data_IF_916768049315
#
_entry.id   IF_916768049315
#
_cell.length_a   1.000
_cell.length_b   1.000
_cell.length_c   1.000
_cell.angle_alpha   90.00
_cell.angle_beta   90.00
_cell.angle_gamma   90.00
#
_symmetry.space_group_name_H-M   'P 1'
#
loop_
_entity.id
_entity.type
_entity.pdbx_description
1 polymer ?
#
# COMPACT_ATOMS: atom_id res chain seq x y z
N UNK A 1 -2.39 -33.36 29.62
CA UNK A 1 -2.12 -33.26 28.54
C UNK A 1 -2.97 -34.62 27.65
N UNK A 2 -2.92 -34.19 26.47
CA UNK A 2 -3.38 -33.24 25.83
C UNK A 2 -4.86 -32.38 25.38
N UNK A 3 -5.04 -31.64 24.35
CA UNK A 3 -4.85 -30.71 24.24
C UNK A 3 -5.73 -29.59 23.28
N UNK A 4 -5.35 -27.77 23.67
CA UNK A 4 -6.98 -27.22 23.73
C UNK A 4 -7.29 -27.24 22.01
N UNK A 5 -8.68 -26.18 21.91
CA UNK A 5 -9.09 -26.06 20.98
C UNK A 5 -10.74 -24.84 20.99
N UNK A 6 -10.49 -24.08 21.25
CA UNK A 6 -11.15 -22.34 20.99
C UNK A 6 -10.26 -21.30 20.73
N UNK A 7 -9.39 -20.78 19.78
CA UNK A 7 -8.64 -19.79 19.18
C UNK A 7 -9.70 -19.47 18.28
N UNK A 8 -9.99 -17.96 18.95
CA UNK A 8 -10.73 -16.95 17.78
C UNK A 8 -10.06 -16.33 17.17
N UNK A 9 -10.36 -17.34 15.66
CA UNK A 9 -9.62 -16.15 14.23
C UNK A 9 -10.26 -15.17 14.02
N UNK A 10 -9.92 -14.05 14.33
CA UNK A 10 -10.07 -12.73 13.66
C UNK A 10 -9.43 -12.52 12.66
N UNK A 11 -9.82 -12.86 11.22
CA UNK A 11 -9.45 -11.81 10.00
C UNK A 11 -10.24 -10.65 10.20
N UNK A 12 -8.69 -9.75 10.73
CA UNK A 12 -8.88 -7.91 11.06
C UNK A 12 -8.91 -7.62 9.14
N UNK A 13 -10.08 -7.52 8.66
CA UNK A 13 -10.17 -6.45 7.36
C UNK A 13 -9.98 -4.68 8.58
N UNK A 14 -9.17 -4.26 8.34
CA UNK A 14 -9.12 -2.76 8.82
C UNK A 14 -9.55 -1.76 8.35
N UNK A 15 -10.88 -1.94 8.72
CA UNK A 15 -11.10 -0.74 9.11
C UNK A 15 -11.32 0.33 9.90
N UNK A 16 -11.64 1.47 9.80
CA UNK A 16 -11.93 2.53 10.77
C UNK A 16 -10.85 2.76 12.11
N UNK A 17 -9.72 3.27 11.22
CA UNK A 17 -8.65 4.18 12.14
C UNK A 17 -8.29 5.17 11.12
N UNK A 18 -8.48 5.37 10.28
CA UNK A 18 -8.45 6.87 9.40
C UNK A 18 -9.23 7.92 9.83
N UNK A 19 -10.23 7.92 11.35
CA UNK A 19 -10.84 9.04 11.41
C UNK A 19 -10.57 10.07 12.10
N UNK A 20 -9.20 10.15 12.77
CA UNK A 20 -8.43 11.24 13.47
C UNK A 20 -7.01 11.86 13.55
N UNK A 21 -6.49 11.06 12.44
CA UNK A 21 -5.37 12.17 11.91
C UNK A 21 -5.21 12.78 10.13
N UNK A 22 -6.46 12.75 9.50
CA UNK A 22 -6.52 13.26 8.62
C UNK A 22 -7.29 14.15 8.49
N UNK A 23 -6.76 15.45 9.83
CA UNK A 23 -7.70 16.71 9.82
C UNK A 23 -6.46 17.54 8.56
N UNK A 24 -7.09 17.45 7.65
CA UNK A 24 -7.22 18.30 5.99
C UNK A 24 -6.18 18.91 6.45
N UNK A 25 -4.93 19.55 5.31
CA UNK A 25 -3.98 20.49 4.97
C UNK A 25 -4.23 19.91 3.37
N UNK A 26 -5.17 20.54 2.63
CA UNK A 26 -5.21 20.03 1.03
C UNK A 26 -5.68 21.50 0.90
N UNK A 27 -5.47 22.64 1.51
CA UNK A 27 -5.60 23.92 1.12
C UNK A 27 -3.91 24.20 1.05
N UNK A 28 -3.41 24.16 -0.01
CA UNK A 28 -2.44 25.54 -0.94
C UNK A 28 -2.07 24.63 -2.29
N UNK A 29 -2.64 25.78 -3.32
CA UNK A 29 -2.45 25.52 -4.83
C UNK A 29 -1.51 26.38 -5.33
N UNK A 30 -0.51 25.49 -6.05
CA UNK A 30 0.26 26.12 -7.14
C UNK A 30 0.19 24.97 -8.05
N UNK A 31 -0.15 25.39 -9.52
CA UNK A 31 -1.36 26.16 -9.90
C UNK A 31 -1.44 25.74 -11.56
N UNK A 32 -2.37 25.17 -12.03
CA UNK A 32 -3.05 25.36 -13.83
C UNK A 32 -3.77 25.27 -13.71
N UNK A 33 -4.75 25.81 -14.98
CA UNK A 33 -6.04 26.28 -15.04
C UNK A 33 -6.86 25.19 -15.90
N UNK A 34 -7.86 25.99 -16.85
CA UNK A 34 -8.76 26.08 -16.37
C UNK A 34 -10.07 25.86 -17.02
N UNK A 35 -10.18 24.46 -17.28
CA UNK A 35 -10.95 23.40 -17.80
C UNK A 35 -11.62 21.71 -17.30
N UNK A 36 -10.37 21.09 -16.33
CA UNK A 36 -10.80 19.99 -16.00
C UNK A 36 -11.51 19.89 -14.66
N UNK A 37 -12.88 19.47 -14.74
CA UNK A 37 -13.50 18.93 -13.88
C UNK A 37 -13.19 17.85 -13.12
N UNK A 38 -12.55 18.01 -12.24
CA UNK A 38 -11.61 16.35 -11.62
C UNK A 38 -13.13 15.83 -11.01
N UNK A 39 -14.08 15.75 -11.45
CA UNK A 39 -14.82 14.35 -10.77
C UNK A 39 -14.09 13.51 -9.65
N UNK A 40 -13.97 14.10 -8.65
CA UNK A 40 -12.98 12.88 -7.01
C UNK A 40 -14.89 12.02 -6.80
N UNK A 41 -14.18 10.84 -7.37
CA UNK A 41 -15.84 9.91 -7.23
C UNK A 41 -14.91 8.96 -6.19
N UNK A 42 -15.93 9.48 -5.13
CA UNK A 42 -15.54 8.78 -3.64
C UNK A 42 -16.00 7.41 -3.16
N UNK A 43 -15.80 6.32 -4.56
CA UNK A 43 -16.53 4.75 -4.49
C UNK A 43 -15.23 4.17 -4.35
N UNK A 44 -14.17 4.02 -5.16
CA UNK A 44 -13.30 3.27 -4.99
C UNK A 44 -12.41 2.81 -3.78
N UNK A 45 -12.83 2.67 -2.91
CA UNK A 45 -12.09 1.89 -1.53
C UNK A 45 -11.21 0.51 -2.25
N UNK A 46 -9.86 0.93 -2.72
CA UNK A 46 -9.18 -0.30 -3.08
C UNK A 46 -8.80 -0.53 -1.56
N UNK A 47 -8.74 -1.97 -1.66
CA UNK A 47 -8.43 -2.75 -0.55
C UNK A 47 -6.81 -3.78 -0.27
N UNK A 48 -6.14 -3.70 0.32
CA UNK A 48 -4.43 -3.86 0.09
C UNK A 48 -5.00 -5.70 0.72
N UNK A 49 -4.34 -6.60 -0.06
CA UNK A 49 -4.14 -7.98 0.47
C UNK A 49 -3.09 -8.70 0.98
N UNK A 50 -3.05 -9.27 2.41
CA UNK A 50 -1.89 -9.78 3.10
C UNK A 50 -1.60 -11.36 3.07
N UNK A 51 -0.71 -11.99 2.74
CA UNK A 51 -1.13 -13.06 2.73
C UNK A 51 -0.07 -13.57 3.58
N UNK A 52 -0.39 -14.15 4.76
CA UNK A 52 0.46 -14.78 6.26
C UNK A 52 0.28 -15.99 6.32
N UNK A 53 -0.26 -16.83 5.98
CA UNK A 53 -0.06 -18.34 5.42
C UNK A 53 0.33 -19.32 4.68
N UNK A 54 1.24 -19.78 5.52
CA UNK A 54 2.11 -20.68 4.32
C UNK A 54 1.45 -21.94 3.89
N UNK A 55 2.14 -22.19 2.71
CA UNK A 55 1.12 -23.00 1.57
C UNK A 55 -0.21 -22.25 1.11
N UNK A 56 -0.38 -21.32 1.47
CA UNK A 56 -1.36 -20.68 0.43
C UNK A 56 -0.75 -20.47 -1.28
N UNK A 57 -1.54 -20.37 -2.13
CA UNK A 57 -1.31 -20.15 -3.43
C UNK A 57 -2.29 -19.25 -4.10
N UNK A 58 -1.98 -18.07 -4.66
CA UNK A 58 -2.91 -17.05 -5.26
C UNK A 58 -2.99 -17.04 -7.25
N UNK A 59 -3.75 -17.24 -7.58
CA UNK A 59 -4.04 -17.16 -8.81
C UNK A 59 -4.67 -15.86 -9.20
N UNK A 60 -5.26 -15.90 -10.59
CA UNK A 60 -5.51 -15.07 -11.91
C UNK A 60 -6.44 -15.80 -12.29
N UNK A 61 -7.99 -15.39 -12.11
CA UNK A 61 -9.34 -16.26 -12.69
C UNK A 61 -10.21 -15.75 -13.21
N UNK A 62 -10.58 -15.20 -14.58
CA UNK A 62 -11.73 -14.42 -14.87
C UNK A 62 -12.11 -12.98 -13.92
N UNK A 63 -10.85 -12.28 -14.47
CA UNK A 63 -10.72 -10.93 -13.65
C UNK A 63 -10.83 -11.10 -11.70
N UNK A 64 -11.29 -12.23 -11.34
CA UNK A 64 -10.76 -12.22 -9.94
C UNK A 64 -9.32 -12.80 -9.81
N UNK A 65 -8.94 -12.43 -8.26
CA UNK A 65 -7.76 -12.47 -7.85
C UNK A 65 -8.21 -13.82 -6.69
N UNK A 66 -7.71 -15.37 -6.90
CA UNK A 66 -8.26 -16.15 -6.08
C UNK A 66 -7.27 -16.77 -5.11
N UNK A 67 -7.43 -16.23 -3.79
CA UNK A 67 -6.40 -16.82 -2.37
C UNK A 67 -6.93 -18.37 -2.13
N UNK A 68 -6.15 -19.30 -1.71
CA UNK A 68 -6.42 -20.49 -1.63
C UNK A 68 -5.62 -20.83 -0.48
N UNK A 69 -6.25 -21.34 1.00
CA UNK A 69 -5.27 -21.26 1.99
C UNK A 69 -5.50 -22.80 2.90
N UNK A 70 -5.44 -23.55 2.40
CA UNK A 70 -5.75 -24.82 2.68
C UNK A 70 -7.45 -25.33 2.52
N UNK A 71 -8.10 -25.17 3.10
CA UNK A 71 -9.83 -25.68 2.65
C UNK A 71 -10.48 -24.11 1.92
N UNK A 72 -9.62 -22.90 2.81
CA UNK A 72 -10.35 -21.60 2.26
C UNK A 72 -10.18 -21.12 1.40
N UNK A 73 -11.11 -21.09 0.60
CA UNK A 73 -10.95 -20.29 -0.81
C UNK A 73 -11.29 -18.96 -0.85
N UNK A 74 -10.61 -17.41 -1.21
CA UNK A 74 -11.41 -16.52 -0.89
C UNK A 74 -11.36 -16.06 -2.58
N UNK A 75 -12.70 -15.31 -3.56
CA UNK A 75 -12.07 -14.47 -4.38
C UNK A 75 -12.28 -13.05 -4.17
N UNK A 76 -11.82 -12.14 -5.27
CA UNK A 76 -11.87 -10.82 -5.08
C UNK A 76 -11.44 -10.67 -6.22
N UNK A 77 -12.05 -9.41 -6.82
CA UNK A 77 -11.97 -8.56 -8.10
C UNK A 77 -10.57 -7.72 -8.38
N UNK A 78 -10.52 -8.20 -9.25
CA UNK A 78 -8.67 -7.34 -9.33
C UNK A 78 -8.42 -5.95 -9.23
N UNK A 79 -9.85 -5.18 -9.68
CA UNK A 79 -10.06 -3.80 -9.48
C UNK A 79 -9.80 -3.15 -8.24
N UNK A 80 -10.64 -3.62 -7.34
CA UNK A 80 -10.53 -3.80 -5.73
C UNK A 80 -9.56 -3.68 -4.90
N UNK A 81 -8.18 -4.11 -5.56
CA UNK A 81 -6.83 -4.45 -4.92
C UNK A 81 -6.24 -3.20 -5.03
N UNK A 82 -5.75 -2.38 -3.91
CA UNK A 82 -4.54 -1.54 -3.81
C UNK A 82 -3.04 -1.92 -4.71
N UNK A 83 -3.12 -3.25 -3.05
CA UNK A 83 -1.87 -3.70 -3.45
C UNK A 83 -1.66 -5.28 -3.13
N UNK A 84 -0.83 -6.03 -2.90
CA UNK A 84 -0.53 -7.39 -2.44
C UNK A 84 1.06 -7.39 -1.92
N UNK A 85 0.41 -7.98 -0.44
CA UNK A 85 1.75 -8.00 0.34
C UNK A 85 2.18 -9.39 0.82
N UNK A 86 2.89 -10.15 1.08
CA UNK A 86 3.45 -11.37 0.85
C UNK A 86 4.91 -11.51 2.07
N UNK A 87 4.07 -12.19 3.15
CA UNK A 87 5.24 -11.99 4.00
C UNK A 87 5.06 -13.35 4.60
N UNK A 88 4.90 -14.30 3.77
CA UNK A 88 5.13 -15.97 3.90
C UNK A 88 5.48 -16.23 2.65
N UNK A 89 6.46 -17.49 2.54
CA UNK A 89 6.40 -18.36 1.67
C UNK A 89 5.21 -19.04 0.52
N UNK A 90 4.90 -18.70 -0.65
CA UNK A 90 3.29 -18.28 -1.39
C UNK A 90 3.81 -19.20 -2.55
N UNK A 91 2.83 -19.93 -3.37
CA UNK A 91 3.19 -19.63 -4.93
C UNK A 91 2.03 -18.90 -5.28
N UNK A 92 2.94 -17.98 -6.47
CA UNK A 92 2.20 -16.91 -7.11
C UNK A 92 2.27 -17.49 -8.62
N UNK A 93 0.94 -17.45 -9.42
CA UNK A 93 0.82 -17.41 -10.54
C UNK A 93 1.44 -16.81 -11.83
N UNK A 94 2.15 -17.10 -12.34
CA UNK A 94 2.59 -15.87 -13.59
C UNK A 94 1.05 -15.22 -14.27
N UNK A 95 0.51 -15.84 -14.10
CA UNK A 95 -0.75 -15.20 -15.29
C UNK A 95 -1.76 -13.81 -14.23
N UNK A 96 -1.24 -14.21 -12.72
CA UNK A 96 -1.79 -13.27 -11.97
C UNK A 96 -0.40 -11.97 -12.39
N UNK A 97 0.67 -12.26 -11.86
CA UNK A 97 1.64 -11.40 -11.95
C UNK A 97 1.57 -9.99 -13.48
N UNK A 98 1.39 -10.92 -14.22
CA UNK A 98 1.45 -10.13 -15.53
C UNK A 98 0.43 -9.37 -15.62
N UNK A 99 -1.03 -9.85 -14.93
CA UNK A 99 -2.10 -8.99 -14.95
C UNK A 99 -1.89 -7.67 -13.64
N UNK A 100 -1.62 -7.73 -12.70
CA UNK A 100 -0.73 -6.94 -11.39
C UNK A 100 0.29 -5.93 -12.45
N UNK A 101 1.35 -6.31 -13.35
CA UNK A 101 1.81 -4.96 -14.26
C UNK A 101 1.13 -4.58 -15.13
N UNK A 102 -0.78 -5.36 -15.84
CA UNK A 102 -1.14 -4.40 -16.48
C UNK A 102 -1.78 -3.35 -15.55
N UNK A 103 -2.45 -3.62 -14.69
CA UNK A 103 -3.01 -3.04 -13.41
C UNK A 103 -2.37 -2.10 -12.59
N UNK A 104 -1.25 -1.89 -12.87
CA UNK A 104 -0.11 -1.49 -11.46
C UNK A 104 -0.28 -1.58 -10.62
N UNK A 105 -1.09 -2.85 -10.13
CA UNK A 105 -0.85 -2.94 -8.90
C UNK A 105 1.01 -3.99 -8.13
N UNK A 106 1.30 -3.08 -7.06
CA UNK A 106 2.38 -3.77 -6.36
C UNK A 106 2.27 -4.67 -5.70
N UNK A 107 3.17 -5.58 -6.07
CA UNK A 107 3.30 -7.11 -5.13
C UNK A 107 4.13 -6.57 -4.27
N UNK A 108 4.19 -6.60 -3.25
CA UNK A 108 5.45 -6.41 -2.24
C UNK A 108 5.87 -7.96 -1.31
N UNK A 109 7.17 -8.28 -1.28
CA UNK A 109 7.78 -9.32 -0.49
C UNK A 109 8.36 -9.30 0.19
N UNK A 110 7.64 -9.37 1.83
CA UNK A 110 8.07 -8.94 3.40
C UNK A 110 8.57 -9.79 3.84
N UNK A 111 9.47 -10.27 4.49
CA UNK A 111 10.50 -11.27 5.46
C UNK A 111 9.10 -11.94 6.62
N UNK A 112 9.45 -13.03 7.21
CA UNK A 112 8.13 -13.24 8.35
C UNK A 112 8.46 -12.18 9.40
N UNK A 113 9.96 -12.09 9.52
CA UNK A 113 10.18 -10.65 10.14
C UNK A 113 10.08 -9.54 10.08
N UNK A 114 9.46 -9.41 9.44
CA UNK A 114 9.36 -7.66 8.85
C UNK A 114 10.33 -7.08 7.95
N UNK A 115 11.37 -7.43 7.84
CA UNK A 115 11.53 -7.33 6.82
C UNK A 115 11.47 -6.66 5.46
N UNK A 116 11.39 -5.82 5.09
CA UNK A 116 11.12 -5.91 3.36
C UNK A 116 11.97 -6.41 2.60
N UNK A 117 11.62 -6.97 1.43
CA UNK A 117 13.07 -8.05 0.67
C UNK A 117 12.47 -6.93 -0.86
N UNK A 118 11.95 -6.53 -1.44
CA UNK A 118 11.96 -6.18 -2.73
C UNK A 118 9.94 -6.12 -2.95
N UNK A 119 9.83 -5.44 -3.95
CA UNK A 119 8.41 -5.28 -4.76
C UNK A 119 8.89 -5.67 -6.03
N UNK A 120 7.65 -6.24 -6.60
CA UNK A 120 6.93 -6.00 -8.32
C UNK A 120 6.05 -5.57 -8.41
N UNK A 121 6.29 -4.40 -9.22
CA UNK A 121 5.74 -3.61 -10.06
C UNK A 121 5.69 -2.84 -11.24
N UNK A 122 4.92 -2.45 -12.35
CA UNK A 122 5.28 -2.25 -13.38
C UNK A 122 6.31 -1.07 -13.56
N UNK A 123 6.86 -1.09 -14.87
CA UNK A 123 7.64 0.06 -14.80
C UNK A 123 6.80 1.24 -15.30
N UNK A 124 6.28 1.98 -13.78
CA UNK A 124 5.48 3.26 -14.41
C UNK A 124 6.31 4.29 -15.00
N UNK A 125 6.10 5.10 -15.80
CA UNK A 125 6.27 6.17 -15.55
C UNK A 125 6.51 7.32 -14.92
N UNK A 126 7.67 7.23 -13.82
CA UNK A 126 7.93 7.48 -12.94
C UNK A 126 8.16 9.20 -13.28
N UNK A 127 7.34 10.14 -11.95
CA UNK A 127 7.17 11.41 -12.90
C UNK A 127 8.56 12.01 -12.99
N UNK A 128 8.91 12.23 -13.90
CA UNK A 128 10.63 12.57 -13.93
C UNK A 128 10.46 13.60 -13.52
N UNK A 129 9.87 15.12 -13.86
CA UNK A 129 9.65 16.25 -13.37
C UNK A 129 10.01 16.18 -11.85
N UNK A 130 9.33 15.27 -11.36
CA UNK A 130 9.31 15.51 -9.80
C UNK A 130 10.85 14.67 -9.38
N UNK A 131 11.01 13.53 -10.22
CA UNK A 131 12.54 13.21 -9.75
C UNK A 131 13.59 14.36 -9.77
N UNK A 132 13.49 14.85 -10.86
CA UNK A 132 14.51 15.95 -11.29
C UNK A 132 14.40 17.07 -10.40
N UNK A 133 13.28 17.45 -9.64
CA UNK A 133 13.28 18.44 -8.58
C UNK A 133 13.53 18.54 -7.34
N UNK A 134 13.26 16.54 -6.73
CA UNK A 134 14.00 15.86 -5.48
C UNK A 134 15.45 16.16 -6.10
N UNK A 135 15.79 15.89 -7.28
CA UNK A 135 17.22 16.02 -6.98
C UNK A 135 18.07 17.25 -7.16
N UNK A 136 17.13 18.60 -7.80
CA UNK A 136 17.74 19.88 -7.37
C UNK A 136 17.45 20.26 -6.03
N UNK A 137 16.93 19.65 -5.25
CA UNK A 137 16.76 20.21 -4.13
C UNK A 137 17.46 19.15 -2.71
N UNK A 138 18.45 18.07 -3.95
CA UNK A 138 18.92 17.43 -2.71
C UNK A 138 20.86 17.99 -2.65
N UNK A 139 20.84 18.88 -3.74
CA UNK A 139 22.02 19.87 -4.18
C UNK A 139 22.25 21.09 -3.05
N UNK A 140 20.72 21.94 -3.40
CA UNK A 140 20.28 23.06 -3.13
C UNK A 140 20.79 22.81 -1.41
N UNK A 141 21.80 23.31 -0.36
CA UNK A 141 21.87 23.35 1.25
C UNK A 141 20.71 24.04 1.92
N UNK A 142 19.97 24.97 1.51
CA UNK A 142 18.86 26.01 1.89
C UNK A 142 17.45 24.87 2.25
N UNK A 143 17.21 24.50 1.26
CA UNK A 143 16.33 23.38 0.95
C UNK A 143 16.18 22.68 1.46
N UNK A 144 17.47 21.55 0.92
CA UNK A 144 17.17 20.62 2.04
C UNK A 144 17.61 20.68 3.51
N UNK A 145 18.27 21.82 4.29
CA UNK A 145 18.44 22.45 5.71
C UNK A 145 16.15 22.71 5.60
N UNK A 146 15.80 23.14 4.99
CA UNK A 146 14.34 24.00 5.23
C UNK A 146 13.35 21.98 5.15
N UNK A 147 13.40 21.11 4.37
CA UNK A 147 12.87 20.15 4.04
C UNK A 147 13.33 19.24 5.58
N UNK A 148 14.26 19.07 5.29
CA UNK A 148 14.84 18.53 7.10
C UNK A 148 14.16 18.91 8.01
N UNK A 149 14.24 20.22 7.74
CA UNK A 149 13.63 21.08 9.31
C UNK A 149 12.09 20.79 9.26
N UNK A 150 11.71 21.01 8.33
CA UNK A 150 9.86 20.22 8.29
C UNK A 150 9.59 18.70 9.09
N UNK A 151 10.92 17.55 8.68
CA UNK A 151 10.35 16.26 8.61
C UNK A 151 10.98 16.06 10.64
N UNK A 152 11.49 16.46 10.61
CA UNK A 152 12.04 16.72 12.20
C UNK A 152 10.72 17.13 13.32
N UNK A 153 10.60 18.42 12.86
CA UNK A 153 9.16 19.12 13.67
C UNK A 153 8.18 18.17 13.67
N UNK A 154 7.89 17.73 12.50
CA UNK A 154 6.98 16.52 12.00
C UNK A 154 6.70 15.64 12.99
N UNK A 155 8.10 14.58 12.75
CA UNK A 155 8.49 13.74 14.08
C UNK A 155 7.95 13.92 15.06
N UNK A 156 8.75 15.39 15.63
CA UNK A 156 8.66 15.74 16.73
C UNK A 156 7.14 16.03 17.48
N UNK A 157 6.62 16.81 16.13
CA UNK A 157 4.84 16.67 16.77
C UNK A 157 4.30 15.35 16.72
N UNK A 158 4.18 14.67 15.99
CA UNK A 158 3.59 13.29 16.10
C UNK A 158 4.09 12.62 17.28
N UNK A 159 5.37 12.65 17.93
CA UNK A 159 5.34 11.79 19.31
C UNK A 159 4.87 12.14 20.18
N UNK A 160 4.42 13.76 20.37
CA UNK A 160 4.44 14.33 21.33
C UNK A 160 2.22 14.33 21.18
N UNK A 161 2.18 14.38 20.31
CA UNK A 161 0.78 13.60 19.83
C UNK A 161 0.43 12.73 20.32
N UNK A 162 1.23 11.76 20.17
CA UNK A 162 1.15 9.59 20.61
C UNK A 162 1.43 9.82 22.38
N UNK A 163 1.90 10.71 22.73
CA UNK A 163 2.14 10.55 24.39
C UNK A 163 0.97 11.29 25.07
N UNK A 164 0.32 12.21 24.79
CA UNK A 164 -0.51 13.10 25.24
C UNK A 164 -2.32 12.38 25.02
#
# INVERSE_FOLDING_TARGET
MPDPGSGANQIFASACLLGLLYRDRSQDYLGYGPSDVIKFNWGDMKTNLYLTKRGSSISYKSSRVIVQSGDLVQELPIESIASIQIFVETQIDSALAKQCFKKDIPIYYISPKGKYLGKLQSLQNANVEARLSQYRGYFDTDQKAQITRQIILGKIKNSLTMLY
#
